data_IF_123807121682
#
_entry.id   IF_123807121682
#
_cell.length_a   1.000
_cell.length_b   1.000
_cell.length_c   1.000
_cell.angle_alpha   90.00
_cell.angle_beta   90.00
_cell.angle_gamma   90.00
#
_symmetry.space_group_name_H-M   'P 1'
#
loop_
_entity.id
_entity.type
_entity.pdbx_description
1 polymer ?
#
# COMPACT_ATOMS: atom_id res chain seq x y z
N UNK A 1 -8.07 -21.87 -8.10
CA UNK A 1 -8.15 -20.72 -7.39
C UNK A 1 -7.72 -20.99 -5.90
N UNK A 2 -6.79 -20.23 -5.72
CA UNK A 2 -5.98 -19.84 -4.07
C UNK A 2 -6.96 -20.40 -3.09
N UNK A 3 -6.45 -20.94 -2.40
CA UNK A 3 -7.25 -21.48 -1.14
C UNK A 3 -7.07 -20.28 -0.02
N UNK A 4 -8.12 -19.32 0.18
CA UNK A 4 -8.31 -18.43 1.39
C UNK A 4 -8.01 -19.17 3.04
N UNK A 5 -7.32 -19.20 3.48
CA UNK A 5 -7.03 -19.80 4.85
C UNK A 5 -6.96 -18.68 5.75
N UNK A 6 -6.97 -18.70 7.36
CA UNK A 6 -6.56 -18.07 8.42
C UNK A 6 -5.75 -18.98 9.33
N UNK A 7 -4.24 -18.80 9.39
CA UNK A 7 -3.30 -18.87 10.41
C UNK A 7 -2.99 -18.01 11.76
N UNK A 8 -2.66 -18.55 12.46
CA UNK A 8 -1.72 -17.95 13.72
C UNK A 8 -0.70 -18.37 13.90
N UNK A 9 0.21 -16.91 13.47
CA UNK A 9 1.50 -17.48 13.82
C UNK A 9 2.76 -16.44 15.10
N UNK A 10 3.78 -17.32 14.91
CA UNK A 10 4.24 -15.52 16.11
C UNK A 10 4.99 -14.60 15.63
N UNK A 11 5.32 -13.35 16.18
CA UNK A 11 5.55 -12.12 15.88
C UNK A 11 6.79 -12.67 14.93
N UNK A 12 7.48 -13.60 15.10
CA UNK A 12 9.14 -13.69 14.36
C UNK A 12 9.09 -14.06 12.90
N UNK A 13 7.94 -14.88 13.26
CA UNK A 13 7.47 -15.33 11.49
C UNK A 13 6.22 -14.63 10.63
N UNK A 14 5.94 -13.58 11.63
CA UNK A 14 4.67 -13.13 10.60
C UNK A 14 5.39 -12.40 9.40
N UNK A 15 6.35 -11.96 9.39
CA UNK A 15 7.35 -11.41 8.17
C UNK A 15 8.34 -12.18 7.45
N UNK A 16 8.17 -13.53 7.90
CA UNK A 16 8.46 -14.82 7.39
C UNK A 16 8.58 -15.41 6.37
N UNK A 17 8.58 -15.27 4.85
CA UNK A 17 7.69 -15.61 3.59
C UNK A 17 8.11 -17.91 4.24
N UNK A 18 8.97 -18.29 4.21
CA UNK A 18 9.36 -19.42 4.55
C UNK A 18 8.40 -20.29 5.61
N UNK A 19 8.44 -19.34 7.00
CA UNK A 19 7.78 -20.02 8.11
C UNK A 19 6.36 -19.46 8.07
N UNK A 20 5.67 -18.88 7.08
CA UNK A 20 4.20 -18.12 6.33
C UNK A 20 3.75 -19.44 5.78
N UNK A 21 4.78 -20.20 4.76
CA UNK A 21 4.38 -20.87 3.96
C UNK A 21 4.40 -22.85 4.48
N UNK A 22 5.27 -22.32 5.53
CA UNK A 22 5.20 -23.69 6.28
C UNK A 22 4.24 -24.02 7.26
N UNK A 23 3.66 -23.08 7.55
CA UNK A 23 2.29 -22.55 8.27
C UNK A 23 1.25 -23.18 7.83
N UNK A 24 0.92 -22.37 6.53
CA UNK A 24 -0.25 -23.00 5.62
C UNK A 24 -0.09 -24.78 5.31
N UNK A 25 0.91 -24.89 4.46
CA UNK A 25 1.30 -26.46 4.72
C UNK A 25 0.42 -27.08 5.70
N UNK A 26 0.77 -26.52 7.22
CA UNK A 26 0.46 -27.02 8.06
C UNK A 26 -1.20 -27.30 8.81
N UNK A 27 -1.11 -26.29 8.12
CA UNK A 27 -2.79 -25.56 8.35
C UNK A 27 -3.58 -26.60 7.87
N UNK A 28 -3.06 -26.79 6.31
CA UNK A 28 -3.82 -27.48 4.84
C UNK A 28 -3.60 -29.16 5.42
N UNK A 29 -2.67 -29.54 6.11
CA UNK A 29 -2.41 -30.99 6.26
C UNK A 29 -1.49 -31.14 4.83
N UNK A 30 -0.86 -30.65 3.92
CA UNK A 30 0.16 -31.28 3.24
C UNK A 30 1.68 -30.77 3.18
N UNK A 31 2.65 -31.74 2.37
CA UNK A 31 4.03 -31.19 2.54
C UNK A 31 4.36 -29.65 2.30
N UNK A 32 4.95 -29.10 2.86
CA UNK A 32 5.72 -27.53 2.34
C UNK A 32 5.97 -27.41 1.00
N UNK A 33 6.05 -28.75 0.13
CA UNK A 33 6.66 -28.71 -1.61
C UNK A 33 5.58 -28.11 -2.37
N UNK A 34 4.21 -28.91 -1.94
CA UNK A 34 3.39 -28.64 -2.72
C UNK A 34 2.50 -27.28 -2.63
N UNK A 35 3.08 -26.06 -1.83
CA UNK A 35 2.80 -24.66 -1.12
C UNK A 35 4.23 -23.69 -2.23
N UNK A 36 3.38 -23.57 -3.37
CA UNK A 36 4.31 -22.86 -4.42
C UNK A 36 4.11 -21.29 -4.03
N UNK A 37 3.29 -20.58 -3.18
CA UNK A 37 3.35 -19.15 -2.76
C UNK A 37 2.19 -19.32 -1.80
N UNK A 38 2.68 -18.32 -0.83
CA UNK A 38 1.81 -17.90 0.12
C UNK A 38 1.44 -15.99 -0.26
N UNK A 39 -0.01 -15.81 -0.35
CA UNK A 39 -0.20 -13.88 -0.34
C UNK A 39 -1.18 -13.90 0.93
N UNK A 40 -0.27 -13.27 1.66
CA UNK A 40 -1.06 -12.25 2.78
C UNK A 40 -2.14 -11.73 3.06
N UNK A 41 -3.29 -11.50 2.34
CA UNK A 41 -4.36 -10.47 2.64
C UNK A 41 -4.27 -9.87 3.53
N UNK A 42 -4.23 -10.23 4.70
CA UNK A 42 -4.62 -9.62 6.23
C UNK A 42 -3.49 -9.71 7.14
N UNK A 43 -3.04 -9.18 7.85
CA UNK A 43 -2.19 -9.17 9.09
C UNK A 43 -3.07 -8.63 10.45
N UNK A 44 -3.16 -9.03 11.09
CA UNK A 44 -3.83 -8.58 12.28
C UNK A 44 -2.90 -9.47 13.51
N UNK A 45 -3.17 -8.24 14.57
CA UNK A 45 -2.43 -8.88 15.50
C UNK A 45 -3.08 -9.00 16.52
N UNK A 46 -3.26 -10.37 17.48
CA UNK A 46 -3.90 -10.75 18.71
C UNK A 46 -2.83 -10.47 19.98
N UNK A 47 -3.66 -9.56 20.74
CA UNK A 47 -2.77 -9.06 21.99
C UNK A 47 -3.52 -9.39 22.95
N UNK A 48 -4.56 -9.99 23.38
CA UNK A 48 -5.27 -10.28 24.34
C UNK A 48 -4.77 -10.93 25.39
N UNK A 49 -3.99 -11.74 25.24
CA UNK A 49 -2.87 -13.09 25.98
C UNK A 49 -1.97 -12.33 25.83
N UNK A 50 -1.02 -13.14 26.82
CA UNK A 50 0.07 -12.93 27.24
C UNK A 50 1.41 -13.36 26.22
N UNK A 51 1.11 -14.56 25.20
CA UNK A 51 1.24 -14.82 24.24
C UNK A 51 0.73 -13.88 22.89
N UNK A 52 1.73 -12.92 22.10
CA UNK A 52 1.19 -12.17 21.24
C UNK A 52 1.26 -13.03 20.30
N UNK A 53 0.06 -12.79 19.32
CA UNK A 53 0.47 -14.07 17.79
C UNK A 53 -0.62 -12.51 16.60
N UNK A 54 0.75 -13.11 15.82
CA UNK A 54 -0.14 -12.37 14.12
C UNK A 54 -1.47 -13.35 13.73
N UNK A 55 -2.49 -13.07 13.58
CA UNK A 55 -3.81 -13.59 12.58
C UNK A 55 -3.31 -13.25 11.05
N UNK A 56 -3.29 -14.13 10.16
CA UNK A 56 -3.08 -14.07 8.99
C UNK A 56 -3.58 -14.42 7.99
N UNK A 57 -4.79 -13.53 7.36
CA UNK A 57 -5.50 -14.40 6.20
C UNK A 57 -4.67 -14.53 5.02
N UNK A 58 -4.32 -15.89 4.22
CA UNK A 58 -3.48 -15.86 3.57
C UNK A 58 -4.04 -16.69 2.15
N UNK A 59 -3.84 -15.99 0.91
CA UNK A 59 -4.05 -16.85 -0.31
C UNK A 59 -3.05 -17.88 -0.40
N UNK A 60 -3.43 -18.89 -0.79
CA UNK A 60 -2.23 -20.22 -0.55
C UNK A 60 -2.30 -20.19 -1.86
N UNK A 61 -1.16 -20.66 -2.80
CA UNK A 61 -1.30 -21.02 -4.30
C UNK A 61 -0.46 -22.65 -4.44
N UNK A 62 -0.95 -23.71 -4.26
CA UNK A 62 -0.94 -24.75 -4.53
C UNK A 62 -0.33 -25.07 -6.01
N UNK A 63 0.80 -26.44 -6.31
CA UNK A 63 1.34 -26.97 -7.16
C UNK A 63 0.87 -26.32 -8.71
N UNK A 64 -0.49 -26.51 -8.96
CA UNK A 64 -1.06 -26.33 -10.32
C UNK A 64 -1.33 -24.58 -10.55
N UNK A 65 -1.12 -23.71 -9.60
CA UNK A 65 -1.70 -22.67 -9.38
C UNK A 65 0.12 -21.72 -9.30
N UNK A 66 -0.64 -20.65 -10.08
CA UNK A 66 0.49 -19.49 -10.26
C UNK A 66 0.06 -18.06 -8.90
N UNK A 67 0.94 -17.74 -7.98
CA UNK A 67 0.58 -16.24 -7.45
C UNK A 67 0.38 -15.38 -8.55
N UNK A 68 -0.38 -14.35 -8.47
CA UNK A 68 -0.54 -12.92 -9.29
C UNK A 68 0.72 -12.48 -8.96
N UNK A 69 1.29 -12.10 -10.31
CA UNK A 69 2.52 -11.24 -9.95
C UNK A 69 1.99 -9.88 -10.35
N UNK A 70 1.64 -8.58 -8.90
CA UNK A 70 1.06 -7.57 -9.46
C UNK A 70 2.39 -6.52 -10.04
N UNK A 71 2.59 -6.62 -11.42
CA UNK A 71 3.28 -5.72 -11.86
C UNK A 71 2.53 -4.23 -13.05
N UNK A 72 1.67 -3.27 -11.72
CA UNK A 72 0.84 -1.96 -12.20
C UNK A 72 2.14 -1.63 -13.56
N UNK A 73 2.02 -1.65 -14.58
CA UNK A 73 2.86 -0.91 -15.69
C UNK A 73 1.77 0.34 -16.24
N UNK A 74 1.97 1.56 -15.94
CA UNK A 74 1.53 2.47 -17.04
C UNK A 74 2.07 2.84 -18.41
N UNK A 75 2.24 2.31 -19.53
CA UNK A 75 2.84 2.30 -20.54
C UNK A 75 1.82 3.78 -21.40
N UNK A 76 1.67 4.37 -21.27
CA UNK A 76 0.78 5.29 -21.63
C UNK A 76 1.07 6.63 -22.29
N UNK A 77 1.40 7.14 -23.27
CA UNK A 77 1.65 8.29 -23.25
C UNK A 77 0.70 9.54 -23.85
N UNK A 78 0.24 10.79 -22.66
CA UNK A 78 -1.03 11.40 -22.58
C UNK A 78 -0.24 12.65 -23.03
N UNK A 79 0.49 13.05 -22.94
CA UNK A 79 1.36 14.30 -23.25
C UNK A 79 0.54 15.10 -24.28
N UNK A 80 -0.27 14.57 -25.25
CA UNK A 80 -0.70 15.13 -26.41
C UNK A 80 -2.31 14.77 -26.38
N UNK A 81 -3.11 14.51 -25.42
CA UNK A 81 -4.64 14.27 -24.86
C UNK A 81 -5.33 15.20 -24.02
N UNK A 82 -6.23 15.11 -24.35
CA UNK A 82 -7.46 15.86 -23.87
C UNK A 82 -7.00 16.43 -22.31
N UNK A 83 -6.72 17.74 -21.94
CA UNK A 83 -6.27 17.91 -20.34
C UNK A 83 -7.89 18.06 -19.69
N UNK A 84 -7.05 17.70 -18.08
CA UNK A 84 -7.92 17.88 -16.94
C UNK A 84 -7.63 18.49 -15.97
N UNK A 85 -8.15 19.45 -15.30
CA UNK A 85 -7.65 19.88 -14.56
C UNK A 85 -8.01 19.74 -12.75
N UNK A 86 -6.82 18.87 -12.28
CA UNK A 86 -6.98 18.73 -10.43
C UNK A 86 -6.93 19.75 -9.73
N UNK A 87 -7.66 20.30 -8.53
CA UNK A 87 -7.27 20.60 -7.49
C UNK A 87 -6.97 20.76 -6.47
N UNK A 88 -5.93 20.17 -5.68
CA UNK A 88 -5.10 19.29 -4.77
C UNK A 88 -4.28 18.48 -5.54
N UNK A 89 -3.24 18.18 -4.28
CA UNK A 89 -2.17 17.31 -4.56
C UNK A 89 -2.30 16.18 -3.57
N UNK A 90 -3.41 16.15 -2.77
CA UNK A 90 -3.87 14.95 -1.72
C UNK A 90 -4.08 13.79 -2.36
N UNK A 91 -4.52 12.95 -1.76
CA UNK A 91 -4.61 11.37 -2.23
C UNK A 91 -5.89 11.01 -2.90
N UNK A 92 -6.60 12.23 -2.69
CA UNK A 92 -8.01 11.95 -3.88
C UNK A 92 -7.53 12.37 -5.30
N UNK A 93 -6.90 13.91 -5.49
CA UNK A 93 -6.06 14.21 -6.48
C UNK A 93 -5.28 13.50 -6.94
N UNK A 94 -4.74 13.08 -6.46
CA UNK A 94 -3.20 12.25 -6.94
C UNK A 94 -4.04 10.48 -7.63
N UNK A 95 -4.86 10.09 -7.19
CA UNK A 95 -5.83 8.84 -7.67
C UNK A 95 -6.44 9.21 -8.69
N UNK A 96 -7.00 10.41 -8.80
CA UNK A 96 -7.80 11.23 -9.80
C UNK A 96 -6.83 11.23 -10.82
N UNK A 97 -5.82 11.82 -10.48
CA UNK A 97 -4.71 11.58 -11.64
C UNK A 97 -4.06 10.41 -12.45
N UNK A 98 -4.36 8.93 -11.57
CA UNK A 98 -3.34 8.14 -11.61
C UNK A 98 -4.68 7.10 -12.84
N UNK A 99 -5.99 7.79 -12.14
CA UNK A 99 -7.28 7.27 -13.11
C UNK A 99 -7.68 8.12 -14.51
N UNK A 100 -7.35 9.47 -14.75
CA UNK A 100 -7.46 9.78 -16.13
C UNK A 100 -6.02 9.43 -16.57
N UNK A 101 -5.11 8.86 -16.12
CA UNK A 101 -3.89 8.51 -17.07
C UNK A 101 -4.05 7.33 -17.79
N UNK A 102 -4.65 6.40 -16.70
CA UNK A 102 -5.21 4.60 -17.07
C UNK A 102 -6.47 4.77 -18.44
N UNK A 103 -7.61 5.97 -18.19
CA UNK A 103 -8.39 6.62 -19.33
C UNK A 103 -7.94 7.14 -20.83
N UNK A 104 -6.25 7.31 -20.10
CA UNK A 104 -5.75 8.11 -21.88
C UNK A 104 -5.88 9.85 -21.31
N UNK A 105 -5.97 10.11 -20.32
CA UNK A 105 -6.66 11.43 -20.44
C UNK A 105 -5.22 12.42 -19.83
N UNK A 106 -4.36 13.66 -20.16
CA UNK A 106 -3.57 14.06 -19.52
C UNK A 106 -4.07 14.83 -18.51
N UNK A 107 -3.62 14.62 -17.13
CA UNK A 107 -4.02 15.19 -15.81
C UNK A 107 -3.50 16.18 -15.57
N UNK A 108 -3.34 17.40 -15.24
CA UNK A 108 -2.71 18.89 -14.76
C UNK A 108 -3.51 19.23 -12.98
N UNK A 109 -2.50 19.05 -12.28
CA UNK A 109 -2.76 18.97 -11.05
C UNK A 109 -2.06 20.38 -10.41
N UNK A 110 -3.13 21.25 -10.02
CA UNK A 110 -2.83 22.68 -9.21
C UNK A 110 -2.56 22.69 -7.45
N UNK A 111 -1.31 22.58 -6.98
CA UNK A 111 -1.33 22.04 -5.69
C UNK A 111 -1.00 23.97 -4.85
N UNK A 112 -1.51 24.27 -4.01
CA UNK A 112 -1.70 25.58 -3.44
C UNK A 112 -0.30 25.54 -2.31
N UNK A 113 0.08 24.31 -2.30
CA UNK A 113 1.21 24.37 -0.88
C UNK A 113 2.29 24.07 -1.97
N UNK A 114 3.42 23.61 -0.77
CA UNK A 114 4.98 23.30 -1.29
C UNK A 114 4.88 21.98 -1.34
N UNK A 115 5.72 21.23 -2.44
CA UNK A 115 6.44 20.06 -2.71
C UNK A 115 6.93 19.64 -1.14
N UNK A 116 6.71 17.99 -0.84
CA UNK A 116 7.19 17.34 0.25
C UNK A 116 8.63 17.53 0.67
N UNK A 117 9.31 18.11 -0.02
CA UNK A 117 10.82 18.44 0.76
C UNK A 117 10.91 19.77 1.06
N UNK A 118 10.14 20.56 0.51
CA UNK A 118 10.49 21.98 1.27
C UNK A 118 8.95 21.69 2.22
N UNK A 119 7.85 21.35 2.16
CA UNK A 119 7.00 21.74 3.01
C UNK A 119 7.53 21.03 4.40
N UNK A 120 8.37 19.71 4.64
CA UNK A 120 8.87 19.57 5.58
C UNK A 120 9.49 20.42 6.41
N UNK A 121 10.27 21.31 6.22
CA UNK A 121 10.82 22.82 6.68
C UNK A 121 9.63 23.67 7.21
N UNK A 122 8.60 24.00 6.32
CA UNK A 122 7.55 24.90 6.96
C UNK A 122 6.85 23.81 7.90
N UNK A 123 7.04 22.26 8.37
CA UNK A 123 6.34 21.84 9.46
C UNK A 123 6.77 21.72 10.52
N UNK A 124 8.52 21.94 10.61
CA UNK A 124 9.34 21.94 11.26
C UNK A 124 9.02 23.10 12.05
N UNK A 125 9.14 24.55 11.20
CA UNK A 125 8.70 25.48 11.62
C UNK A 125 7.61 25.84 12.57
N UNK A 126 6.63 24.80 12.53
CA UNK A 126 5.12 25.15 13.17
C UNK A 126 5.74 24.76 14.67
N UNK A 127 6.01 23.40 14.81
CA UNK A 127 6.83 22.87 15.78
C UNK A 127 7.77 23.69 17.02
N UNK A 128 8.68 23.97 16.35
CA UNK A 128 10.09 24.77 16.84
C UNK A 128 9.82 26.49 17.05
N UNK A 129 9.30 27.13 16.23
CA UNK A 129 8.97 28.71 16.21
C UNK A 129 7.44 28.86 16.28
N UNK A 130 6.44 28.37 16.42
CA UNK A 130 4.90 28.51 16.51
C UNK A 130 4.63 29.13 15.32
N UNK A 131 5.31 29.27 14.19
CA UNK A 131 5.05 29.96 12.94
C UNK A 131 4.30 29.51 12.04
N UNK A 132 3.17 29.36 11.44
CA UNK A 132 2.10 28.94 10.65
C UNK A 132 2.53 29.80 9.31
N UNK A 133 2.82 29.12 8.10
CA UNK A 133 2.62 29.31 6.73
C UNK A 133 1.26 29.18 6.08
N UNK A 134 0.57 29.80 6.15
CA UNK A 134 -1.14 29.98 5.58
C UNK A 134 -1.38 28.70 4.18
N UNK A 135 -0.15 28.56 3.24
CA UNK A 135 -0.38 28.03 2.37
C UNK A 135 0.56 26.81 2.32
N UNK A 136 1.55 26.28 3.15
CA UNK A 136 2.06 25.17 3.34
C UNK A 136 2.35 24.69 4.83
N UNK A 137 1.68 23.85 5.57
CA UNK A 137 1.45 23.18 6.72
C UNK A 137 0.44 22.11 6.78
N UNK A 138 -0.30 21.31 7.60
CA UNK A 138 -0.67 20.43 8.15
C UNK A 138 -1.50 19.96 6.90
N UNK A 139 -2.13 20.72 6.33
CA UNK A 139 -3.60 21.10 5.26
C UNK A 139 -2.94 21.04 4.08
N UNK A 140 -2.19 21.75 3.74
CA UNK A 140 -1.92 22.46 2.55
C UNK A 140 -0.53 21.64 1.57
N UNK A 141 0.01 21.25 0.39
CA UNK A 141 1.44 20.70 0.30
C UNK A 141 1.16 19.41 -0.62
N UNK A 142 2.33 19.18 -1.18
CA UNK A 142 2.37 18.01 -1.87
C UNK A 142 1.73 16.58 -1.23
N UNK A 143 0.49 15.64 -1.27
CA UNK A 143 0.64 14.60 -0.50
C UNK A 143 -0.57 14.96 0.15
N UNK A 144 -0.70 16.36 0.23
CA UNK A 144 -2.30 16.85 1.44
C UNK A 144 -2.09 16.51 2.77
N UNK A 145 -3.20 16.44 3.81
CA UNK A 145 -3.15 15.92 4.67
C UNK A 145 -2.44 15.11 5.37
#
# INVERSE_FOLDING_TARGET
>A
MPREIEIRVYPQHANDENAIESSCAQALGIEREHVKGAIVKRRSIDARQREIFYQLRVDVYLDDETPPVVNYKLNRKVSNQQEVAIIGAGPAGLFAALKLLELGLKPVIFERGKDVRTRRRDLAAIHKEHRVDPDSNYCFGEGGA
#
